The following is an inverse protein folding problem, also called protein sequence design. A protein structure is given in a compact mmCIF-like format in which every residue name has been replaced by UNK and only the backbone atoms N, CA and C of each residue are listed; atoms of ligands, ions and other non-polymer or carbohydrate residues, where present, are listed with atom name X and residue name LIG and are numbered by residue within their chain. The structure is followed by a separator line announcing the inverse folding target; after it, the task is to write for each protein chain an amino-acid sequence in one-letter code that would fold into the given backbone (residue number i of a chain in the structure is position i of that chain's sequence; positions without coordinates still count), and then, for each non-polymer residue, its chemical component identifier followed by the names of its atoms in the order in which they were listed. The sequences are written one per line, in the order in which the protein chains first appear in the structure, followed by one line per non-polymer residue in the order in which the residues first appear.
data_IF_621203085912
#
_entry.id   IF_621203085912
#
_cell.length_a   1.000
_cell.length_b   1.000
_cell.length_c   1.000
_cell.angle_alpha   90.00
_cell.angle_beta   90.00
_cell.angle_gamma   90.00
#
_symmetry.space_group_name_H-M   'P 1'
#
loop_
_entity.id
_entity.type
_entity.pdbx_description
1 polymer ?
#
# COMPACT_ATOMS: atom_id res chain seq x y z
N UNK A 1 0.58 -14.56 18.55
CA UNK A 1 2.36 -13.99 18.23
C UNK A 1 2.42 -13.34 19.63
N UNK A 2 3.14 -12.60 20.39
CA UNK A 2 3.57 -12.04 21.17
C UNK A 2 4.89 -10.88 20.87
N UNK A 3 4.29 -9.79 20.49
CA UNK A 3 5.16 -8.66 19.96
C UNK A 3 4.81 -7.43 20.70
N UNK A 4 6.16 -6.23 20.82
CA UNK A 4 5.43 -5.51 21.60
C UNK A 4 4.97 -4.11 20.77
N UNK A 5 4.64 -4.37 19.18
CA UNK A 5 3.83 -3.41 18.39
C UNK A 5 2.99 -3.88 18.58
N UNK A 6 2.42 -4.96 18.69
CA UNK A 6 0.73 -5.39 18.67
C UNK A 6 -0.18 -4.74 19.63
N UNK A 7 1.07 -4.40 21.18
CA UNK A 7 0.16 -3.81 22.30
C UNK A 7 0.10 -2.06 22.12
N UNK A 8 0.62 -1.49 21.12
CA UNK A 8 0.51 0.01 20.35
C UNK A 8 -0.12 -0.03 19.72
N UNK A 9 -1.45 1.00 20.27
CA UNK A 9 -2.17 1.02 19.24
C UNK A 9 -1.90 2.46 17.85
N UNK A 10 -2.66 2.15 17.12
CA UNK A 10 -1.99 2.83 15.79
C UNK A 10 -2.38 4.19 16.20
N UNK A 11 -2.06 5.42 15.76
CA UNK A 11 -2.18 6.73 15.86
C UNK A 11 -3.30 7.19 15.00
N UNK A 12 -4.55 8.44 15.61
CA UNK A 12 -4.81 8.68 14.40
C UNK A 12 -4.42 9.32 13.50
N UNK A 13 -4.53 9.05 11.77
CA UNK A 13 -3.71 9.64 10.98
C UNK A 13 -3.79 11.37 10.80
N UNK A 14 -2.90 11.80 10.32
CA UNK A 14 -3.12 12.78 10.64
C UNK A 14 -3.93 13.78 9.26
N UNK A 15 -4.94 14.80 8.90
CA UNK A 15 -5.53 15.31 7.96
C UNK A 15 -5.20 15.25 6.34
N UNK A 16 -5.44 14.20 5.58
CA UNK A 16 -5.05 14.00 4.30
C UNK A 16 -6.04 14.52 3.25
N UNK A 17 -4.98 14.98 2.20
CA UNK A 17 -6.09 15.22 0.92
C UNK A 17 -5.19 15.37 -0.30
N UNK A 18 -5.14 15.16 -1.31
CA UNK A 18 -4.73 14.66 -2.42
C UNK A 18 -4.20 16.06 -3.33
N UNK A 19 -4.48 17.25 -2.79
CA UNK A 19 -4.36 18.65 -3.04
C UNK A 19 -2.66 18.78 -2.38
N UNK A 20 -3.05 18.57 -0.98
CA UNK A 20 -1.68 18.43 -0.26
C UNK A 20 -0.70 18.09 -0.93
N UNK A 21 -0.50 16.55 -1.30
CA UNK A 21 -0.23 15.46 -1.83
C UNK A 21 0.57 16.31 -3.23
N UNK A 22 -0.51 16.48 -3.83
CA UNK A 22 0.12 17.38 -5.10
C UNK A 22 0.82 18.76 -5.14
N UNK A 23 0.67 19.25 -4.07
CA UNK A 23 1.87 20.20 -4.07
C UNK A 23 3.15 20.10 -3.47
N UNK A 24 3.38 19.26 -2.79
CA UNK A 24 4.74 18.54 -3.07
C UNK A 24 5.63 18.94 -4.15
N UNK A 25 6.87 19.04 -4.14
CA UNK A 25 7.90 19.01 -5.43
C UNK A 25 8.87 17.52 -5.18
N UNK A 26 8.80 17.31 -6.50
CA UNK A 26 9.41 15.67 -6.51
C UNK A 26 10.65 16.10 -6.88
N UNK A 27 11.72 15.56 -6.74
CA UNK A 27 13.62 16.03 -6.89
C UNK A 27 13.73 14.65 -7.34
N UNK A 28 13.36 13.89 -8.38
CA UNK A 28 14.26 12.41 -8.31
C UNK A 28 14.98 12.42 -8.64
N UNK A 29 15.68 11.52 -7.98
CA UNK A 29 17.37 10.51 -7.61
C UNK A 29 17.71 10.13 -8.75
N UNK A 30 16.84 9.81 -9.67
CA UNK A 30 17.38 7.88 -11.08
C UNK A 30 17.52 7.18 -10.36
N UNK A 31 16.58 6.42 -9.10
CA UNK A 31 17.00 5.32 -8.10
C UNK A 31 16.81 4.11 -8.72
N UNK A 32 17.61 2.92 -9.16
CA UNK A 32 16.75 1.77 -9.86
C UNK A 32 15.72 1.05 -9.81
N UNK A 33 15.15 0.52 -10.20
CA UNK A 33 14.22 -0.43 -9.54
C UNK A 33 14.61 -1.96 -9.78
N UNK A 34 14.44 -2.51 -8.48
CA UNK A 34 14.82 -3.72 -8.63
C UNK A 34 13.58 -5.40 -8.21
N UNK A 35 13.59 -5.82 -8.62
CA UNK A 35 12.42 -7.42 -8.21
C UNK A 35 12.49 -7.27 -6.66
N UNK A 36 11.50 -7.66 -6.12
CA UNK A 36 11.58 -7.80 -4.81
C UNK A 36 11.60 -9.46 -4.52
N UNK A 37 11.49 -10.11 -5.14
CA UNK A 37 11.46 -11.82 -4.89
C UNK A 37 13.23 -12.49 -4.79
N UNK A 38 13.69 -10.99 -4.65
CA UNK A 38 15.25 -11.29 -4.60
C UNK A 38 16.05 -11.99 -2.97
N UNK A 39 15.01 -11.66 -2.30
CA UNK A 39 15.47 -12.64 -0.77
C UNK A 39 14.33 -12.88 -0.59
N UNK A 40 14.03 -14.58 -1.08
CA UNK A 40 12.42 -14.79 -0.99
C UNK A 40 12.53 -15.34 1.14
N UNK A 41 13.95 -15.35 1.90
CA UNK A 41 13.68 -16.24 2.96
C UNK A 41 13.17 -14.80 4.18
N UNK A 42 13.03 -13.62 3.27
CA UNK A 42 12.31 -12.44 4.01
C UNK A 42 11.15 -11.85 3.56
N UNK A 43 10.75 -12.11 2.12
CA UNK A 43 10.32 -11.17 1.07
C UNK A 43 9.84 -12.24 0.37
N UNK A 44 8.10 -12.43 0.48
CA UNK A 44 7.47 -13.20 -0.55
C UNK A 44 6.88 -12.12 -1.92
N UNK A 45 6.34 -12.81 -3.25
CA UNK A 45 5.82 -11.63 -3.82
C UNK A 45 4.78 -12.74 -4.45
N UNK A 46 3.89 -11.65 -4.03
CA UNK A 46 2.59 -12.91 -4.93
C UNK A 46 1.56 -11.83 -5.39
N UNK A 47 2.21 -11.03 -6.40
CA UNK A 47 1.24 -9.78 -8.24
C UNK A 47 -0.07 -10.05 -8.18
N UNK A 48 -0.85 -9.57 -7.12
CA UNK A 48 -2.19 -10.50 -7.29
C UNK A 48 -2.96 -9.69 -8.65
N UNK A 49 -2.33 -8.88 -9.33
CA UNK A 49 -3.09 -8.70 -10.61
C UNK A 49 -3.01 -9.30 -11.85
N UNK A 50 -1.53 -9.73 -11.45
CA UNK A 50 -1.29 -11.00 -12.33
C UNK A 50 -1.83 -12.01 -11.98
N UNK A 51 -1.99 -12.39 -11.22
CA UNK A 51 -2.88 -13.66 -10.65
C UNK A 51 -4.88 -13.25 -11.32
N UNK A 52 -5.15 -12.37 -10.69
CA UNK A 52 -6.25 -12.01 -11.74
C UNK A 52 -6.29 -11.66 -12.77
N UNK A 53 -4.92 -12.65 -13.81
CA UNK A 53 -5.49 -12.38 -15.06
C UNK A 53 -5.00 -10.48 -15.93
N UNK A 54 -5.32 -9.54 -15.39
CA UNK A 54 -5.32 -8.58 -15.78
C UNK A 54 -4.46 -8.18 -16.76
N UNK A 55 -4.31 -8.19 -17.89
CA UNK A 55 -3.74 -7.91 -19.30
C UNK A 55 -2.59 -6.49 -18.55
N UNK A 56 -1.48 -6.99 -19.56
CA UNK A 56 -0.42 -5.72 -18.87
C UNK A 56 0.09 -5.97 -17.53
N UNK A 57 -0.36 -6.84 -16.90
CA UNK A 57 0.51 -6.97 -15.27
C UNK A 57 1.59 -7.69 -15.88
N UNK A 58 2.55 -7.26 -14.26
CA UNK A 58 3.89 -8.41 -14.42
C UNK A 58 3.91 -9.65 -13.37
N UNK A 59 4.69 -10.62 -13.28
CA UNK A 59 4.36 -11.72 -12.84
C UNK A 59 5.41 -11.42 -11.90
N UNK A 60 5.97 -9.97 -11.15
CA UNK A 60 6.95 -9.93 -10.34
C UNK A 60 6.44 -8.39 -9.79
N UNK A 61 6.88 -8.17 -8.36
CA UNK A 61 6.56 -6.53 -7.97
C UNK A 61 7.67 -6.35 -8.07
N UNK A 62 8.32 -4.97 -8.56
CA UNK A 62 9.26 -4.03 -8.62
C UNK A 62 9.23 -2.93 -7.77
N UNK A 63 10.12 -2.43 -6.94
CA UNK A 63 10.63 -1.62 -6.27
C UNK A 63 11.89 -1.44 -6.42
N UNK A 64 11.97 0.47 -6.16
CA UNK A 64 12.87 1.29 -5.93
C UNK A 64 14.37 0.37 -4.61
N UNK A 65 15.29 0.51 -5.11
CA UNK A 65 16.27 -0.15 -4.62
C UNK A 65 16.68 0.08 -3.14
N UNK A 66 16.46 0.81 -2.88
CA UNK A 66 16.37 1.44 -1.20
C UNK A 66 14.84 1.21 -0.82
N UNK A 67 13.89 0.77 -1.49
CA UNK A 67 12.39 0.43 -0.98
C UNK A 67 12.77 -0.99 -0.69
N UNK A 68 13.43 -1.97 -0.90
CA UNK A 68 13.80 -3.02 -1.16
C UNK A 68 15.04 -3.24 0.19
N UNK A 69 15.75 -2.18 0.56
CA UNK A 69 16.92 -2.60 1.71
C UNK A 69 15.76 -2.02 3.05
N UNK A 70 14.36 -1.26 3.00
CA UNK A 70 13.50 -0.95 4.06
C UNK A 70 12.65 -1.91 4.11
N UNK A 71 12.17 -2.87 3.02
CA UNK A 71 11.28 -4.23 3.39
C UNK A 71 12.00 -5.02 3.93
N UNK A 72 13.52 -5.02 3.85
CA UNK A 72 14.33 -5.97 4.47
C UNK A 72 14.62 -5.57 6.07
N UNK A 73 14.70 -4.40 6.61
CA UNK A 73 15.04 -4.17 7.92
C UNK A 73 13.56 -4.36 8.76
N UNK A 74 12.26 -3.87 7.53
CA UNK A 74 10.99 -4.48 7.88
C UNK A 74 10.81 -5.80 8.58
N UNK A 75 11.14 -6.70 7.79
CA UNK A 75 10.79 -8.22 7.71
C UNK A 75 12.40 -8.64 8.93
N UNK A 76 13.23 -8.60 9.47
CA UNK A 76 14.02 -8.20 10.44
C UNK A 76 13.74 -7.72 11.38
N UNK A 77 12.05 -7.38 11.72
CA UNK A 77 11.36 -7.24 12.97
C UNK A 77 10.41 -7.97 12.98
N UNK A 78 9.95 -8.70 12.40
CA UNK A 78 8.99 -9.45 11.94
C UNK A 78 9.36 -10.57 13.42
N UNK A 79 8.19 -11.38 13.88
CA UNK A 79 7.99 -12.42 14.53
C UNK A 79 9.13 -13.52 13.94
N UNK A 80 9.59 -14.63 14.66
CA UNK A 80 10.24 -15.78 13.97
C UNK A 80 9.33 -16.18 13.05
N UNK A 81 9.83 -16.67 11.87
CA UNK A 81 9.16 -17.56 10.82
C UNK A 81 7.90 -16.79 10.32
N UNK A 82 7.47 -15.46 11.01
CA UNK A 82 6.71 -14.54 9.69
C UNK A 82 7.57 -13.84 8.56
N UNK A 83 7.43 -13.32 7.32
CA UNK A 83 7.85 -12.82 6.19
C UNK A 83 6.77 -11.69 5.98
N UNK A 84 7.32 -10.81 4.75
CA UNK A 84 6.75 -9.95 4.11
C UNK A 84 5.71 -10.56 3.04
N UNK A 85 4.75 -10.64 2.61
CA UNK A 85 4.73 -10.68 0.97
C UNK A 85 4.10 -9.58 0.17
N UNK A 86 4.36 -9.33 -0.54
CA UNK A 86 3.85 -7.93 -1.66
C UNK A 86 2.90 -8.02 -2.84
N UNK A 87 1.95 -7.96 -2.76
CA UNK A 87 0.73 -8.43 -3.43
C UNK A 87 0.82 -7.23 -4.56
N UNK A 88 1.45 -5.78 -4.49
CA UNK A 88 1.44 -4.72 -5.53
C UNK A 88 2.90 -4.60 -5.37
N UNK A 89 3.02 -3.61 -6.12
CA UNK A 89 4.14 -2.43 -5.80
C UNK A 89 4.32 -1.96 -7.66
N UNK A 90 5.23 -1.35 -7.95
CA UNK A 90 5.24 -0.89 -9.41
C UNK A 90 4.35 -1.79 -10.18
N UNK A 91 3.59 -0.47 -11.02
CA UNK A 91 2.59 -0.85 -12.18
C UNK A 91 2.27 -0.38 -12.89
N UNK A 92 2.35 -0.73 -13.97
CA UNK A 92 1.96 0.23 -15.52
C UNK A 92 0.65 1.17 -14.89
N UNK A 93 0.78 2.35 -15.79
CA UNK A 93 -0.41 3.01 -15.79
C UNK A 93 -1.59 2.56 -16.52
N UNK A 94 -1.23 1.51 -17.40
CA UNK A 94 -2.83 0.88 -17.98
C UNK A 94 -3.07 0.05 -17.10
N UNK A 95 -2.42 -0.54 -15.82
CA UNK A 95 -3.06 -1.44 -14.70
C UNK A 95 -3.71 -0.22 -13.70
N UNK A 96 -3.02 0.55 -13.57
CA UNK A 96 -3.54 1.53 -12.67
C UNK A 96 -4.88 2.47 -13.07
N UNK A 97 -5.29 2.64 -14.54
CA UNK A 97 -6.21 2.91 -15.18
C UNK A 97 -7.39 1.62 -15.35
N UNK A 98 -7.00 0.59 -15.61
CA UNK A 98 -8.16 -0.45 -14.91
C UNK A 98 -8.27 -0.85 -13.68
N UNK A 99 -7.73 -0.54 -12.61
CA UNK A 99 -7.90 -0.67 -11.38
C UNK A 99 -8.91 0.50 -11.22
N UNK A 100 -8.61 1.84 -11.66
CA UNK A 100 -9.72 3.12 -10.89
C UNK A 100 -10.98 2.55 -11.83
N UNK A 101 -10.99 2.19 -12.88
CA UNK A 101 -12.23 2.16 -13.43
C UNK A 101 -13.05 0.64 -13.09
N UNK A 102 -12.65 -0.13 -12.06
CA UNK A 102 -13.29 -1.37 -12.00
C UNK A 102 -13.82 -0.69 -10.40
N UNK A 103 -13.19 -0.17 -9.71
CA UNK A 103 -13.23 0.47 -8.26
C UNK A 103 -14.21 1.46 -8.85
N UNK A 104 -14.34 2.45 -9.38
CA UNK A 104 -15.68 3.28 -10.20
C UNK A 104 -17.00 2.13 -10.55
N UNK A 105 -16.83 1.21 -10.98
CA UNK A 105 -17.81 0.28 -11.62
C UNK A 105 -18.48 -0.59 -9.84
N UNK A 106 -17.83 -0.89 -9.33
CA UNK A 106 -18.31 -1.45 -8.20
C UNK A 106 -18.76 -0.57 -6.91
N UNK A 107 -18.33 0.41 -6.77
CA UNK A 107 -18.74 2.07 -6.09
C UNK A 107 -20.05 2.41 -6.73
N UNK A 108 -20.21 2.53 -7.82
CA UNK A 108 -21.72 2.84 -8.75
C UNK A 108 -22.77 1.85 -8.57
N UNK A 109 -22.17 0.67 -8.55
CA UNK A 109 -22.90 -0.55 -8.09
C UNK A 109 -23.41 -0.65 -6.88
N UNK A 110 -22.89 -0.32 -5.88
CA UNK A 110 -23.22 -0.13 -4.49
C UNK A 110 -24.08 1.55 -4.48
N UNK A 111 -23.47 2.29 -4.83
CA UNK A 111 -24.27 3.46 -4.93
C UNK A 111 -24.94 4.49 -6.05
N UNK A 112 -25.84 3.96 -6.97
CA UNK A 112 -26.47 4.11 -7.50
C UNK A 112 -27.15 5.44 -8.27
N UNK A 113 -27.22 6.14 -6.76
CA UNK A 113 -28.02 7.50 -6.49
C UNK A 113 -26.59 9.13 -6.61
N UNK A 114 -25.34 8.22 -6.37
CA UNK A 114 -24.32 9.58 -6.78
C UNK A 114 -24.26 9.75 -8.01
N UNK A 115 -23.64 11.05 -8.00
CA UNK A 115 -23.16 11.48 -9.35
C UNK A 115 -21.92 10.63 -9.58
N UNK A 116 -21.50 11.14 -11.12
CA UNK A 116 -20.02 10.99 -11.41
C UNK A 116 -19.15 11.08 -10.73
N UNK A 117 -19.14 12.85 -10.36
CA UNK A 117 -17.96 13.06 -9.62
C UNK A 117 -17.70 12.92 -8.29
N UNK A 118 -18.94 12.76 -7.73
CA UNK A 118 -18.90 11.90 -6.62
C UNK A 118 -18.18 10.50 -6.26
N UNK A 119 -18.43 9.87 -7.20
CA UNK A 119 -18.33 8.05 -7.76
C UNK A 119 -16.65 8.22 -7.99
N UNK A 120 -15.90 9.36 -8.23
CA UNK A 120 -15.09 9.41 -9.03
C UNK A 120 -14.08 9.68 -7.39
N UNK A 121 -14.48 10.85 -7.06
CA UNK A 121 -13.83 11.01 -5.49
C UNK A 121 -14.04 10.06 -4.80
N UNK A 122 -14.56 9.49 -4.30
CA UNK A 122 -14.82 8.07 -3.34
C UNK A 122 -13.96 7.34 -3.92
N UNK A 123 -14.07 6.56 -5.13
CA UNK A 123 -12.68 5.51 -5.96
C UNK A 123 -11.32 6.21 -5.45
N UNK A 124 -11.26 7.72 -5.81
CA UNK A 124 -9.95 8.41 -5.33
C UNK A 124 -9.35 7.82 -3.87
N UNK A 125 -9.93 7.63 -3.10
CA UNK A 125 -9.85 7.47 -1.59
C UNK A 125 -9.23 5.99 -1.49
N UNK A 126 -9.58 4.87 -2.71
CA UNK A 126 -9.18 3.43 -2.52
C UNK A 126 -8.25 3.32 -3.80
N UNK A 127 -8.12 4.31 -4.49
CA UNK A 127 -7.09 3.76 -5.93
C UNK A 127 -6.90 5.27 -6.61
N UNK A 128 -5.74 5.17 -6.27
CA UNK A 128 -5.38 6.89 -6.95
C UNK A 128 -5.61 7.02 -8.81
N UNK A 129 -5.84 8.14 -8.77
CA UNK A 129 -6.22 8.21 -10.39
C UNK A 129 -5.07 8.31 -11.09
N UNK A 130 -5.23 7.46 -12.20
CA UNK A 130 -4.02 7.35 -13.25
C UNK A 130 -3.35 8.69 -14.13
N UNK A 131 -2.16 8.48 -13.68
CA UNK A 131 -1.61 9.66 -13.96
C UNK A 131 0.18 9.21 -13.79
N UNK A 132 0.65 9.53 -14.64
CA UNK A 132 2.08 9.76 -15.37
C UNK A 132 2.94 11.09 -15.23
N UNK A 133 2.05 12.39 -14.98
CA UNK A 133 2.60 13.60 -14.91
C UNK A 133 3.47 13.65 -13.82
N UNK A 134 4.32 14.42 -14.77
CA UNK A 134 5.86 14.19 -13.52
C UNK A 134 5.89 14.78 -12.78
N UNK A 135 4.90 15.77 -12.06
CA UNK A 135 4.42 16.78 -10.62
C UNK A 135 3.34 16.06 -9.49
N UNK A 136 2.78 15.28 -10.62
CA UNK A 136 1.91 14.50 -9.80
C UNK A 136 1.65 13.09 -10.07
N UNK A 137 2.79 11.96 -10.07
CA UNK A 137 2.33 10.49 -10.74
C UNK A 137 1.68 9.91 -9.38
N UNK A 138 0.72 9.12 -10.03
CA UNK A 138 0.12 7.53 -8.88
C UNK A 138 1.57 6.78 -8.18
N UNK A 139 0.88 6.82 -7.18
CA UNK A 139 2.22 6.07 -6.04
C UNK A 139 2.78 5.32 -6.80
N UNK A 140 2.34 4.17 -6.99
CA UNK A 140 2.87 3.11 -7.64
C UNK A 140 3.52 3.28 -8.73
N UNK A 141 3.51 4.25 -9.84
CA UNK A 141 4.21 4.39 -10.80
C UNK A 141 6.04 4.79 -10.19
N UNK A 142 6.07 5.60 -9.23
CA UNK A 142 6.87 5.78 -8.67
C UNK A 142 7.88 4.96 -8.26
N UNK A 143 7.80 3.29 -8.23
CA UNK A 143 8.38 2.18 -7.46
C UNK A 143 8.34 2.91 -5.90
N UNK A 144 8.08 3.80 -5.34
CA UNK A 144 8.18 4.14 -3.79
C UNK A 144 7.17 2.92 -3.02
N UNK A 145 5.59 2.93 -3.31
CA UNK A 145 4.54 2.84 -2.81
C UNK A 145 4.56 1.29 -3.17
N UNK A 146 4.03 -0.12 -1.66
CA UNK A 146 3.89 -0.75 -1.57
C UNK A 146 2.69 -1.48 -1.23
N UNK A 147 1.93 -2.18 -2.07
CA UNK A 147 0.88 -3.10 -1.03
C UNK A 147 1.42 -4.41 -0.58
N UNK A 148 1.09 -5.04 0.53
CA UNK A 148 1.56 -6.07 1.30
C UNK A 148 1.16 -6.34 2.82
N UNK A 149 1.12 -7.63 2.93
CA UNK A 149 0.76 -8.41 4.57
C UNK A 149 1.67 -8.85 4.81
N UNK A 150 1.62 -9.89 6.12
CA UNK A 150 2.81 -10.75 6.53
C UNK A 150 1.87 -12.16 6.58
N UNK A 151 3.00 -13.19 6.18
CA UNK A 151 2.74 -14.65 6.25
C UNK A 151 3.43 -15.11 7.17
N UNK A 152 2.85 -16.30 7.75
CA UNK A 152 3.10 -16.59 9.25
C UNK A 152 4.81 -17.86 8.73
N UNK A 153 5.04 -19.03 9.76
CA UNK A 153 5.79 -19.92 9.34
C UNK A 153 5.32 -20.82 8.33
N UNK A 154 4.29 -20.97 8.07
CA UNK A 154 3.33 -21.93 6.65
C UNK A 154 3.34 -21.39 5.41
N UNK A 155 3.69 -20.20 5.42
CA UNK A 155 3.69 -19.20 4.50
C UNK A 155 2.08 -18.44 3.94
N UNK A 156 0.83 -18.64 5.36
CA UNK A 156 0.14 -18.29 5.05
C UNK A 156 -0.31 -16.78 5.45
N UNK A 157 -0.99 -16.24 4.68
CA UNK A 157 -1.37 -15.12 5.31
C UNK A 157 -2.48 -14.24 6.65
N UNK A 158 -1.95 -13.90 7.52
CA UNK A 158 -2.34 -13.25 8.87
C UNK A 158 -3.43 -12.68 8.33
N UNK A 159 -4.39 -13.11 9.64
CA UNK A 159 -5.43 -12.44 9.24
C UNK A 159 -5.65 -10.65 9.42
N UNK A 160 -6.35 -10.10 8.31
CA UNK A 160 -5.69 -8.56 8.65
C UNK A 160 -7.45 -8.01 8.63
N UNK A 161 -8.26 -8.65 8.70
CA UNK A 161 -10.26 -8.16 8.83
C UNK A 161 -10.69 -7.87 8.18
N UNK A 162 -10.27 -7.65 7.20
CA UNK A 162 -10.94 -7.16 5.32
C UNK A 162 -9.69 -7.53 4.61
N UNK A 163 -10.57 -7.93 3.22
CA UNK A 163 -10.15 -8.47 1.98
C UNK A 163 -8.81 -6.62 1.69
N UNK A 164 -7.91 -7.49 0.89
CA UNK A 164 -7.15 -6.48 0.19
C UNK A 164 -7.85 -6.13 -1.13
N UNK A 165 -7.74 -4.97 -1.98
CA UNK A 165 -8.34 -4.01 -2.31
C UNK A 165 -10.20 -4.19 -2.09
N UNK A 166 -10.42 -4.22 -0.87
CA UNK A 166 -11.71 -4.07 -0.52
C UNK A 166 -12.17 -2.46 -0.13
N UNK A 167 -13.26 -2.39 -0.97
CA UNK A 167 -14.15 -1.18 -0.79
C UNK A 167 -14.99 -0.96 0.20
N UNK A 168 -14.58 -0.86 1.37
CA UNK A 168 -15.10 -0.94 2.48
C UNK A 168 -14.47 0.26 3.27
N UNK A 169 -14.91 0.82 4.50
CA UNK A 169 -14.19 1.09 5.69
C UNK A 169 -13.56 -0.01 6.25
N UNK A 170 -13.63 -1.03 6.55
CA UNK A 170 -12.77 -1.67 7.07
C UNK A 170 -11.54 -2.18 6.15
N UNK A 171 -11.14 -1.34 4.99
CA UNK A 171 -10.07 -0.92 5.00
C UNK A 171 -9.10 0.17 5.43
N UNK A 172 -9.73 0.54 6.35
CA UNK A 172 -8.60 1.57 7.03
C UNK A 172 -7.79 1.24 7.96
N UNK A 173 -6.73 1.61 8.27
CA UNK A 173 -6.10 0.84 9.19
C UNK A 173 -6.31 1.27 10.70
N UNK A 174 -6.93 2.29 10.93
CA UNK A 174 -7.39 2.26 12.41
C UNK A 174 -8.87 2.12 12.58
N UNK A 175 -9.68 1.30 10.94
CA UNK A 175 -10.91 0.74 11.48
C UNK A 175 -11.06 0.08 13.18
N UNK A 176 -10.46 -0.93 13.57
CA UNK A 176 -10.03 -1.43 14.67
C UNK A 176 -10.43 -0.75 16.37
N UNK A 177 -9.22 0.31 15.53
CA UNK A 177 -9.20 1.42 17.15
C UNK A 177 -10.40 2.64 17.24
N UNK A 178 -10.84 2.77 16.10
CA UNK A 178 -12.22 3.83 16.03
C UNK A 178 -12.98 2.91 16.87
N UNK A 179 -13.38 1.66 16.63
CA UNK A 179 -14.54 1.26 17.34
C UNK A 179 -13.96 0.45 18.31
N UNK A 180 -12.73 0.32 18.77
CA UNK A 180 -11.97 0.33 20.46
C UNK A 180 -12.41 1.82 21.03
N UNK A 181 -12.05 2.93 20.53
CA UNK A 181 -12.79 4.09 21.53
C UNK A 181 -13.90 4.58 21.42
N UNK A 182 -14.85 3.44 20.49
CA UNK A 182 -15.92 4.13 20.67
C UNK A 182 -17.06 3.20 21.49
N UNK A 183 -16.30 2.74 22.42
CA UNK A 183 -16.26 1.36 23.46
C UNK A 183 -17.12 -0.13 22.78
N UNK A 184 -17.08 0.10 21.88
CA UNK A 184 -17.64 -1.46 20.97
C UNK A 184 -16.49 -2.72 22.02
N UNK A 185 -17.54 -3.52 21.44
CA UNK A 185 -16.44 -4.99 21.88
C UNK A 185 -16.16 -5.63 20.48
N UNK A 186 -14.48 -5.81 20.36
CA UNK A 186 -14.50 -6.72 19.62
C UNK A 186 -14.08 -8.52 19.22
N UNK A 187 -14.68 -9.22 18.18
CA UNK A 187 -14.80 -10.48 18.62
C UNK A 187 -13.23 -11.12 18.56
N UNK A 188 -12.77 -12.34 18.82
CA UNK A 188 -11.73 -12.84 18.91
C UNK A 188 -10.57 -13.02 17.75
N UNK A 189 -11.90 -12.65 16.13
CA UNK A 189 -10.74 -12.98 15.26
C UNK A 189 -10.10 -10.97 14.74
N UNK A 190 -11.35 -10.44 14.99
CA UNK A 190 -11.21 -9.20 14.87
C UNK A 190 -10.08 -8.39 16.00
N UNK A 191 -10.05 -8.90 17.35
CA UNK A 191 -8.69 -8.61 17.84
C UNK A 191 -6.93 -9.03 17.58
N UNK A 192 -7.51 -10.55 16.98
CA UNK A 192 -6.69 -11.11 16.01
C UNK A 192 -5.97 -9.26 14.98
N UNK A 193 -6.74 -9.48 14.12
CA UNK A 193 -6.78 -8.71 12.99
C UNK A 193 -6.02 -7.75 13.54
N UNK A 194 -6.37 -6.62 14.37
CA UNK A 194 -5.94 -5.32 14.70
C UNK A 194 -4.76 -5.74 15.05
N UNK A 195 -4.36 -6.98 16.07
CA UNK A 195 -2.62 -7.02 16.61
C UNK A 195 -1.87 -7.44 15.21
N UNK A 196 -2.49 -7.79 13.82
CA UNK A 196 -1.90 -7.93 12.83
C UNK A 196 -1.72 -6.58 11.98
N UNK A 197 -2.38 -5.95 12.42
CA UNK A 197 -2.39 -4.54 11.66
C UNK A 197 -1.48 -3.67 12.43
N UNK A 198 -1.18 -3.62 13.48
CA UNK A 198 -0.56 -2.79 14.57
C UNK A 198 0.88 -3.22 14.60
N UNK A 199 1.00 -5.04 13.96
CA UNK A 199 2.11 -5.62 13.96
C UNK A 199 3.31 -5.04 12.31
N UNK A 200 1.92 -4.74 11.52
CA UNK A 200 2.23 -4.19 9.97
C UNK A 200 2.69 -3.16 9.93
N UNK A 201 2.01 -2.35 10.77
CA UNK A 201 1.90 -0.44 10.94
C UNK A 201 3.22 0.18 11.35
N UNK A 202 3.54 -0.55 12.57
CA UNK A 202 4.92 0.05 13.52
C UNK A 202 5.84 -0.99 12.74
N UNK A 203 5.96 -2.06 11.82
CA UNK A 203 7.45 -2.73 11.17
C UNK A 203 7.51 -1.70 10.73
N UNK A 204 7.02 -1.59 9.54
CA UNK A 204 6.64 -0.57 8.22
C UNK A 204 7.41 1.18 8.66
N UNK A 205 6.53 1.26 9.48
CA UNK A 205 6.70 2.42 10.23
C UNK A 205 8.27 2.79 10.52
N UNK A 206 8.79 1.75 11.31
CA UNK A 206 10.09 1.50 11.74
C UNK A 206 11.52 1.85 11.02
N UNK A 207 11.21 1.04 9.74
CA UNK A 207 11.63 0.99 8.55
C UNK A 207 11.69 2.29 7.62
N UNK A 208 10.52 3.01 7.92
CA UNK A 208 10.49 4.69 7.23
C UNK A 208 9.60 5.18 6.40
N UNK A 209 8.77 3.85 6.14
CA UNK A 209 7.91 4.13 5.41
C UNK A 209 6.59 4.58 6.22
N UNK A 210 5.75 5.71 5.55
CA UNK A 210 4.04 5.73 5.72
C UNK A 210 3.17 4.98 5.13
N UNK A 211 1.96 4.97 6.61
CA UNK A 211 0.69 3.88 5.81
C UNK A 211 0.45 5.24 5.17
N UNK A 212 -0.73 4.79 3.99
CA UNK A 212 -1.67 5.35 3.66
C UNK A 212 -2.81 5.49 4.69
N UNK A 213 -3.72 6.11 5.24
CA UNK A 213 -4.94 6.19 6.11
C UNK A 213 -5.89 5.02 5.37
N UNK A 214 -6.33 5.24 4.45
CA UNK A 214 -7.68 4.34 4.19
C UNK A 214 -7.43 3.14 3.79
N UNK A 215 -6.01 2.52 3.69
CA UNK A 215 -5.43 1.36 3.33
C UNK A 215 -4.12 0.65 4.20
N UNK A 216 -5.22 -0.38 4.99
CA UNK A 216 -3.67 -1.08 5.68
C UNK A 216 -2.67 -1.43 5.19
N UNK A 217 -2.96 -1.89 3.78
CA UNK A 217 -2.07 -2.96 2.99
C UNK A 217 -0.92 -2.02 1.77
N UNK A 218 -1.21 -0.73 2.26
CA UNK A 218 -0.37 0.34 1.53
C UNK A 218 0.26 0.91 2.18
N UNK A 219 1.56 1.19 1.57
CA UNK A 219 2.65 1.49 2.52
C UNK A 219 3.82 2.49 1.47
N UNK A 220 3.78 3.94 1.57
CA UNK A 220 4.65 5.06 0.85
C UNK A 220 6.16 5.22 1.55
N UNK A 221 7.33 4.82 0.40
CA UNK A 221 8.67 5.72 0.50
C UNK A 221 8.86 6.34 -0.63
N UNK A 222 9.31 7.67 -0.29
CA UNK A 222 10.14 8.36 -1.19
C UNK A 222 9.35 9.22 -2.01
N UNK A 223 7.67 8.88 -2.26
CA UNK A 223 6.98 9.64 -3.47
C UNK A 223 6.16 11.02 -2.14
N UNK A 224 5.51 11.55 -3.43
CA UNK A 224 4.82 12.36 -2.40
C UNK A 224 3.93 12.64 -1.48
N UNK A 225 3.23 11.28 -1.37
CA UNK A 225 2.15 10.87 -0.39
C UNK A 225 3.40 10.52 1.34
N UNK A 226 4.33 9.98 1.24
CA UNK A 226 5.68 9.75 1.97
C UNK A 226 6.07 10.95 2.19
N UNK A 227 6.56 11.83 1.47
CA UNK A 227 6.98 13.26 2.11
C UNK A 227 6.17 14.19 2.65
N UNK A 228 4.48 13.83 2.26
CA UNK A 228 3.94 14.79 3.03
C UNK A 228 3.35 14.44 4.45
N UNK A 229 3.46 13.66 4.72
CA UNK A 229 3.32 12.52 5.61
C UNK A 229 4.30 12.40 6.78
N UNK A 230 5.21 12.12 6.20
CA UNK A 230 6.77 12.30 7.01
C UNK A 230 7.11 13.05 7.16
N UNK A 231 6.82 14.66 6.92
CA UNK A 231 7.09 16.03 6.87
C UNK A 231 8.96 16.54 6.33
N UNK A 232 8.43 15.94 5.15
CA UNK A 232 9.72 16.12 4.27
C UNK A 232 9.57 17.09 3.26
N UNK A 233 9.79 18.15 2.70
CA UNK A 233 10.03 19.19 2.09
C UNK A 233 9.87 18.94 0.49
N UNK A 234 10.52 17.76 -0.23
CA UNK A 234 10.48 16.90 -1.50
C UNK A 234 10.04 15.76 -1.18
N UNK A 235 9.06 14.46 -2.43
CA UNK A 235 9.43 13.63 -2.88
C UNK A 235 10.79 13.31 -3.51
N UNK A 236 11.11 11.93 -3.22
CA UNK A 236 12.56 11.69 -3.93
C UNK A 236 12.29 10.92 -5.05
N UNK A 237 11.17 10.53 -5.27
CA UNK A 237 10.97 9.80 -6.16
C UNK A 237 9.77 10.13 -7.08
N UNK A 238 10.11 10.28 -8.52
CA UNK A 238 8.67 10.78 -9.95
C UNK A 238 8.76 9.10 -10.00
N UNK A 239 8.42 9.01 -11.62
CA UNK A 239 7.69 8.14 -12.31
C UNK A 239 9.07 7.35 -12.76
N UNK A 240 8.90 5.99 -12.79
CA UNK A 240 9.61 5.01 -13.23
C UNK A 240 9.57 4.10 -13.97
N UNK A 241 10.19 3.49 -14.63
CA UNK A 241 10.00 1.98 -15.43
C UNK A 241 11.26 1.04 -15.20
N UNK A 242 10.99 -0.04 -14.58
CA UNK A 242 11.85 -1.23 -14.46
C UNK A 242 12.09 -1.54 -15.88
N UNK A 243 12.94 -1.79 -16.29
CA UNK A 243 14.55 -2.39 -16.76
C UNK A 243 13.89 -3.43 -17.81
N UNK A 244 12.49 -2.93 -18.42
CA UNK A 244 12.32 -4.42 -19.43
C UNK A 244 13.00 -3.84 -21.16
N UNK A 245 14.09 -5.14 -21.56
CA UNK A 245 14.71 -4.93 -22.25
C UNK A 245 13.92 -4.77 -23.73
N UNK A 246 12.82 -5.86 -23.67
CA UNK A 246 11.96 -6.13 -24.94
C UNK A 246 10.94 -5.55 -24.74
N UNK A 247 9.86 -4.60 -23.83
CA UNK A 247 8.89 -4.36 -23.95
C UNK A 247 8.82 -2.96 -24.22
N UNK A 248 8.36 -2.49 -25.31
CA UNK A 248 7.43 -1.41 -25.61
C UNK A 248 6.00 -1.07 -25.20
N UNK A 249 6.02 -0.04 -24.54
CA UNK A 249 4.41 0.48 -23.87
C UNK A 249 3.66 1.16 -24.90
#
# INVERSE_FOLDING_TARGET
MNHPFMDIPIPTPPPFSWDAVRAVPIEEGGEETVPASLVPEKILVRPQYYHQMLERSVPECYVRRSVLARLLEAADMLPKGCRLVLLDSWRPRSIQTTLFQKFRSELREKMPLLSDAEITTLASQYVAPPSLHPQHPSPHVTGGAVDLTIVDGTGICLPMGSEFDETSERSSTVWFERRLAAGEALSPEETEAMYNRRLLFYVMQKAGFCNYPDEWWHFDYGDQIWALLSGKSCAIYGVTEPPFRWRQY
#
